data_IF_095497310473
#
_entry.id   IF_095497310473
#
_cell.length_a   1.000
_cell.length_b   1.000
_cell.length_c   1.000
_cell.angle_alpha   90.00
_cell.angle_beta   90.00
_cell.angle_gamma   90.00
#
_symmetry.space_group_name_H-M   'P 1'
#
loop_
_entity.id
_entity.type
_entity.pdbx_description
1 polymer ?
#
# COMPACT_ATOMS: atom_id res chain seq x y z
N UNK A 1 -17.91 -14.27 -6.97
CA UNK A 1 -17.09 -14.96 -7.95
C UNK A 1 -16.97 -13.29 -8.58
N UNK A 2 -18.17 -12.49 -8.95
CA UNK A 2 -17.66 -11.02 -9.41
C UNK A 2 -16.76 -10.29 -9.12
N UNK A 3 -17.02 -9.52 -7.41
CA UNK A 3 -16.58 -9.16 -6.60
C UNK A 3 -15.14 -9.82 -6.64
N UNK A 4 -14.44 -10.77 -6.44
CA UNK A 4 -13.07 -11.50 -6.24
C UNK A 4 -12.41 -10.72 -7.83
N UNK A 5 -12.61 -10.67 -8.67
CA UNK A 5 -12.53 -10.19 -10.15
C UNK A 5 -12.55 -8.66 -9.73
N UNK A 6 -13.65 -8.11 -9.55
CA UNK A 6 -13.48 -6.87 -9.79
C UNK A 6 -11.90 -6.25 -8.19
N UNK A 7 -12.07 -6.72 -7.23
CA UNK A 7 -11.02 -6.92 -6.53
C UNK A 7 -9.58 -7.05 -6.58
N UNK A 8 -9.66 -7.99 -7.45
CA UNK A 8 -7.86 -8.28 -8.15
C UNK A 8 -7.43 -7.46 -8.97
N UNK A 9 -8.89 -6.87 -9.94
CA UNK A 9 -8.46 -6.12 -10.79
C UNK A 9 -7.76 -4.68 -10.86
N UNK A 10 -8.68 -4.05 -9.50
CA UNK A 10 -8.25 -3.37 -8.58
C UNK A 10 -7.03 -3.39 -8.02
N UNK A 11 -7.01 -4.43 -7.21
CA UNK A 11 -5.05 -4.57 -6.81
C UNK A 11 -4.58 -4.68 -7.67
N UNK A 12 -4.42 -5.43 -8.28
CA UNK A 12 -3.40 -5.41 -9.63
C UNK A 12 -3.13 -3.87 -11.33
N UNK A 13 -3.85 -3.48 -10.77
CA UNK A 13 -4.25 -1.96 -12.15
C UNK A 13 -4.90 -1.09 -11.73
N UNK A 14 -5.17 -0.85 -10.47
CA UNK A 14 -5.67 0.79 -9.83
C UNK A 14 -5.43 1.16 -8.88
N UNK A 15 -4.63 -0.05 -7.98
CA UNK A 15 -3.87 0.40 -6.67
C UNK A 15 -2.49 1.51 -7.58
N UNK A 16 -2.64 2.54 -6.16
CA UNK A 16 -1.24 3.25 -6.86
C UNK A 16 -0.59 3.21 -6.58
N UNK A 17 0.03 1.91 -5.67
CA UNK A 17 1.23 0.48 -5.40
C UNK A 17 1.75 -0.30 -6.83
N UNK A 18 0.36 -0.60 -7.38
CA UNK A 18 0.07 -1.74 -8.85
C UNK A 18 0.75 -0.47 -9.92
N UNK A 19 0.17 0.54 -9.85
CA UNK A 19 -0.22 1.43 -10.90
C UNK A 19 1.31 1.93 -11.35
N UNK A 20 1.81 3.10 -9.94
CA UNK A 20 2.88 3.81 -9.88
C UNK A 20 4.04 3.97 -9.66
N UNK A 21 3.87 2.66 -8.31
CA UNK A 21 5.27 2.01 -7.68
C UNK A 21 5.85 0.78 -8.33
N UNK A 22 5.28 0.15 -8.91
CA UNK A 22 5.60 -1.20 -9.34
C UNK A 22 6.65 -0.96 -9.64
N UNK A 23 6.46 -0.39 -11.33
CA UNK A 23 7.48 0.19 -11.97
C UNK A 23 8.43 0.67 -11.71
N UNK A 24 9.20 0.99 -10.05
CA UNK A 24 10.27 1.19 -9.26
C UNK A 24 10.37 0.60 -8.29
N UNK A 25 9.72 -0.84 -7.89
CA UNK A 25 9.91 -1.50 -6.95
C UNK A 25 11.30 -1.62 -6.95
N UNK A 26 12.10 -2.14 -7.74
CA UNK A 26 13.72 -2.47 -7.59
C UNK A 26 14.19 -1.43 -6.87
N UNK A 27 14.18 0.10 -7.14
CA UNK A 27 14.34 1.36 -6.21
C UNK A 27 14.40 1.58 -5.17
N UNK A 28 12.44 1.10 -4.66
CA UNK A 28 12.01 1.44 -3.95
C UNK A 28 13.02 0.39 -2.52
N UNK A 29 12.90 -0.93 -2.82
CA UNK A 29 13.66 -2.04 -1.98
C UNK A 29 15.28 -1.94 -1.86
N UNK A 30 16.16 -1.34 -2.98
CA UNK A 30 17.14 -0.72 -2.63
C UNK A 30 17.41 0.51 -1.60
N UNK A 31 16.69 1.69 -1.56
CA UNK A 31 16.26 2.58 -1.37
C UNK A 31 16.05 1.97 0.82
N UNK A 32 15.02 1.36 0.49
CA UNK A 32 14.71 0.58 2.22
C UNK A 32 16.27 0.22 2.46
N UNK A 33 16.60 -0.75 1.85
CA UNK A 33 18.00 -1.55 2.68
C UNK A 33 18.97 -0.36 2.80
N UNK A 34 19.39 0.97 1.77
CA UNK A 34 20.48 1.77 2.09
C UNK A 34 19.51 2.93 3.44
N UNK A 35 18.48 3.13 3.78
CA UNK A 35 18.22 3.55 5.02
C UNK A 35 18.17 2.81 6.07
N UNK A 36 17.75 1.65 5.87
CA UNK A 36 18.47 0.42 7.15
C UNK A 36 20.01 0.45 7.44
N UNK A 37 20.64 0.55 7.06
CA UNK A 37 22.24 0.20 6.69
C UNK A 37 22.33 1.75 7.24
N UNK A 38 21.79 2.84 6.90
CA UNK A 38 22.13 3.99 7.40
C UNK A 38 21.82 4.22 8.85
N UNK A 39 20.74 3.73 9.22
CA UNK A 39 20.80 3.79 10.54
C UNK A 39 20.92 2.94 11.65
N UNK A 40 21.97 1.36 10.60
CA UNK A 40 22.31 0.89 11.63
C UNK A 40 23.76 1.26 12.25
N UNK A 41 24.54 2.38 11.07
CA UNK A 41 25.64 2.78 10.85
C UNK A 41 25.46 4.62 12.33
N UNK A 42 24.34 4.81 12.03
CA UNK A 42 24.02 5.58 13.41
C UNK A 42 23.91 5.35 14.23
N UNK A 43 23.57 4.10 14.84
CA UNK A 43 23.26 3.47 15.85
C UNK A 43 24.91 3.23 16.09
N UNK A 44 25.68 2.48 15.74
CA UNK A 44 27.11 2.19 16.30
C UNK A 44 27.85 3.56 16.54
N UNK A 45 27.60 4.36 15.34
CA UNK A 45 28.06 5.61 15.70
C UNK A 45 27.87 6.74 17.12
N UNK A 46 26.90 6.52 17.55
CA UNK A 46 26.09 6.83 18.68
C UNK A 46 26.85 6.38 19.94
N UNK A 47 26.99 4.80 19.32
CA UNK A 47 27.64 3.91 21.08
C UNK A 47 29.12 3.97 21.19
N UNK A 48 29.90 4.42 19.99
CA UNK A 48 30.99 4.80 20.07
C UNK A 48 31.59 6.49 20.18
N UNK A 49 30.84 7.06 19.97
CA UNK A 49 30.70 8.58 20.92
C UNK A 49 30.46 8.45 22.23
N UNK A 50 29.38 7.37 22.40
CA UNK A 50 29.06 7.53 24.20
C UNK A 50 30.18 7.26 24.86
N UNK A 51 30.88 6.10 24.57
CA UNK A 51 31.99 5.41 25.53
C UNK A 51 32.95 6.63 25.37
N UNK A 52 33.63 7.57 24.59
CA UNK A 52 34.77 8.97 24.45
C UNK A 52 34.39 10.03 24.98
N UNK A 53 32.88 10.21 25.33
CA UNK A 53 32.41 12.37 25.07
C UNK A 53 31.41 12.27 26.49
N UNK A 54 30.89 11.03 27.00
CA UNK A 54 29.92 11.09 28.19
C UNK A 54 29.00 11.82 28.39
N UNK A 55 28.93 12.95 26.94
CA UNK A 55 27.68 13.74 26.82
C UNK A 55 26.86 12.70 24.98
N UNK A 56 26.14 11.61 25.54
CA UNK A 56 25.59 11.21 24.21
C UNK A 56 24.21 11.59 23.66
N UNK A 57 23.36 12.09 24.76
CA UNK A 57 21.81 12.51 24.58
C UNK A 57 21.34 13.75 23.38
N UNK A 58 22.52 14.68 23.76
CA UNK A 58 21.57 15.52 22.72
C UNK A 58 22.46 15.36 21.17
N UNK A 59 23.32 14.63 21.09
CA UNK A 59 23.88 15.00 19.65
C UNK A 59 23.51 13.40 19.31
N UNK A 60 23.02 12.65 19.92
CA UNK A 60 22.38 11.26 18.98
C UNK A 60 21.32 12.21 19.01
N UNK A 61 20.58 12.24 19.17
CA UNK A 61 19.06 13.07 19.17
C UNK A 61 19.00 14.42 17.66
N UNK A 62 19.98 14.74 17.67
CA UNK A 62 20.17 15.83 17.15
C UNK A 62 20.80 14.63 15.52
N UNK A 63 21.22 13.88 15.86
CA UNK A 63 21.81 13.23 14.08
C UNK A 63 20.51 12.40 13.71
N UNK A 64 19.75 11.88 14.75
CA UNK A 64 18.58 10.60 14.69
C UNK A 64 17.08 11.92 14.22
N UNK A 65 17.21 12.95 14.27
CA UNK A 65 16.16 13.77 13.84
C UNK A 65 16.18 14.09 12.58
N UNK A 66 17.59 15.02 12.37
CA UNK A 66 18.57 15.04 11.10
C UNK A 66 18.13 14.27 10.12
N UNK A 67 18.09 12.96 10.00
CA UNK A 67 18.19 11.64 9.68
C UNK A 67 16.75 10.87 9.30
N UNK A 68 15.84 11.17 10.16
CA UNK A 68 14.50 11.39 9.97
C UNK A 68 13.85 12.34 8.82
N UNK A 69 14.40 13.69 8.80
CA UNK A 69 14.15 14.83 8.16
C UNK A 69 14.59 14.24 6.51
N UNK A 70 15.73 13.75 6.52
CA UNK A 70 16.63 13.45 5.33
C UNK A 70 15.58 11.96 4.79
N UNK A 71 14.97 11.04 5.45
CA UNK A 71 14.20 10.18 5.25
C UNK A 71 13.28 10.16 4.69
N UNK A 72 12.21 11.41 5.04
CA UNK A 72 11.54 12.18 4.26
C UNK A 72 11.82 12.80 2.73
N UNK A 73 12.46 13.44 2.80
CA UNK A 73 12.92 14.45 1.67
C UNK A 73 13.19 13.47 0.04
N UNK A 74 14.26 12.47 1.04
CA UNK A 74 14.94 11.50 0.13
C UNK A 74 14.25 10.53 -0.34
N UNK A 75 12.56 9.94 0.25
CA UNK A 75 11.89 9.33 -0.55
C UNK A 75 10.84 10.01 -1.67
N UNK A 76 10.68 11.50 -1.02
CA UNK A 76 9.72 12.00 -2.20
C UNK A 76 10.86 12.26 -3.18
N UNK A 77 12.10 12.79 -3.29
CA UNK A 77 13.16 12.59 -4.50
C UNK A 77 13.28 10.90 -5.10
N UNK A 78 13.92 10.05 -4.65
CA UNK A 78 14.14 9.03 -5.01
C UNK A 78 13.27 8.00 -5.38
N UNK A 79 12.13 8.04 -4.87
CA UNK A 79 10.97 7.34 -5.42
C UNK A 79 9.69 7.67 -5.50
N UNK A 80 9.02 8.59 -5.09
CA UNK A 80 8.00 9.44 -5.61
C UNK A 80 8.08 10.16 -6.82
N UNK A 81 8.92 10.94 -7.15
CA UNK A 81 9.27 11.91 -8.34
C UNK A 81 9.50 10.92 -9.60
N UNK A 82 10.54 9.79 -9.18
CA UNK A 82 10.62 9.04 -10.97
C UNK A 82 9.56 8.21 -10.38
N UNK A 83 9.12 8.15 -9.50
CA UNK A 83 7.74 7.34 -10.01
C UNK A 83 6.40 8.29 -10.35
N UNK A 84 6.20 8.92 -10.34
CA UNK A 84 5.42 9.96 -11.48
C UNK A 84 5.83 10.37 -12.95
N UNK A 85 7.15 10.44 -12.82
CA UNK A 85 7.76 10.11 -14.22
C UNK A 85 7.46 9.75 -15.58
N UNK A 86 7.84 7.86 -14.75
CA UNK A 86 7.44 6.77 -15.39
C UNK A 86 5.94 6.63 -15.57
N UNK A 87 4.83 6.96 -14.86
CA UNK A 87 3.48 7.29 -14.88
C UNK A 87 3.39 7.92 -16.16
N UNK A 88 4.16 9.19 -15.91
CA UNK A 88 3.58 10.17 -16.78
C UNK A 88 4.06 9.57 -18.56
N UNK A 89 5.48 9.69 -18.96
CA UNK A 89 5.99 8.87 -19.76
C UNK A 89 5.03 7.55 -20.57
N UNK A 90 4.36 6.37 -19.53
CA UNK A 90 3.86 5.39 -20.01
C UNK A 90 2.27 5.92 -20.36
N UNK A 91 1.83 6.32 -19.72
CA UNK A 91 0.56 6.66 -19.86
C UNK A 91 0.06 8.19 -20.19
N UNK A 92 0.72 8.78 -19.89
CA UNK A 92 0.54 10.42 -20.27
C UNK A 92 -0.35 11.43 -19.75
N UNK A 93 -0.41 10.55 -18.26
CA UNK A 93 -1.63 10.63 -16.96
C UNK A 93 -0.82 11.23 -15.90
N UNK A 94 -0.97 11.99 -15.82
CA UNK A 94 -0.70 12.95 -14.29
C UNK A 94 -0.98 12.91 -12.73
N UNK A 95 -0.42 12.23 -12.14
CA UNK A 95 -0.72 11.50 -10.79
C UNK A 95 -1.36 12.33 -9.89
N UNK A 96 -2.47 12.61 -9.51
CA UNK A 96 -3.20 13.65 -8.96
C UNK A 96 -3.18 14.66 -9.58
N UNK A 97 -3.17 14.64 -11.00
CA UNK A 97 -3.77 16.20 -12.18
C UNK A 97 -5.54 15.87 -12.11
N UNK A 98 -5.71 17.15 -12.82
CA UNK A 98 -7.38 16.82 -13.23
C UNK A 98 -7.83 15.60 -13.57
N UNK A 99 -6.89 14.69 -14.73
CA UNK A 99 -7.36 13.55 -15.33
C UNK A 99 -7.30 12.71 -14.53
N UNK A 100 -7.02 12.72 -13.33
CA UNK A 100 -6.42 11.26 -12.44
C UNK A 100 -7.96 10.33 -12.25
N UNK A 101 -8.62 11.48 -11.44
CA UNK A 101 -9.69 10.32 -10.71
C UNK A 101 -10.84 10.03 -11.93
N UNK A 102 -11.12 11.26 -13.00
CA UNK A 102 -11.66 10.63 -14.62
C UNK A 102 -11.17 9.42 -15.31
N UNK A 103 -9.92 9.61 -15.29
CA UNK A 103 -9.35 8.49 -15.63
C UNK A 103 -9.45 7.30 -15.21
N UNK A 104 -9.30 6.96 -14.04
CA UNK A 104 -9.47 5.69 -13.06
C UNK A 104 -10.83 5.05 -13.11
N UNK A 105 -12.01 6.17 -13.07
CA UNK A 105 -13.46 5.95 -13.14
C UNK A 105 -13.49 4.87 -14.68
N UNK A 106 -13.00 5.99 -15.72
CA UNK A 106 -13.76 5.44 -17.35
C UNK A 106 -12.83 4.21 -17.61
N UNK A 107 -11.22 3.70 -16.44
CA UNK A 107 -10.97 2.50 -16.09
C UNK A 107 -11.79 1.35 -15.86
N UNK A 108 -12.40 1.83 -14.99
CA UNK A 108 -13.43 0.47 -14.20
C UNK A 108 -14.66 0.64 -14.51
N UNK A 109 -15.41 2.00 -15.55
CA UNK A 109 -15.97 1.93 -16.43
C UNK A 109 -15.99 0.41 -17.50
N UNK A 110 -14.76 0.87 -18.53
CA UNK A 110 -14.16 -0.25 -19.62
C UNK A 110 -13.95 -1.51 -18.94
N UNK A 111 -13.18 -1.70 -18.18
CA UNK A 111 -13.21 -3.32 -17.44
C UNK A 111 -14.45 -3.34 -16.93
N UNK A 112 -15.39 -3.25 -16.71
CA UNK A 112 -17.19 -3.53 -16.66
C UNK A 112 -17.83 -4.15 -18.00
N UNK A 113 -17.76 -3.06 -18.55
CA UNK A 113 -18.06 -3.13 -20.06
C UNK A 113 -17.35 -4.65 -20.62
N UNK A 114 -16.11 -4.65 -20.59
CA UNK A 114 -15.30 -6.34 -21.08
C UNK A 114 -15.76 -7.46 -20.57
N UNK A 115 -15.56 -7.43 -19.01
CA UNK A 115 -16.27 -8.43 -18.45
C UNK A 115 -18.08 -8.63 -18.19
N UNK A 116 -18.31 -8.02 -18.93
CA UNK A 116 -19.72 -8.02 -19.19
C UNK A 116 -20.74 -8.05 -18.65
N UNK A 117 -20.10 -7.08 -17.36
CA UNK A 117 -20.68 -6.99 -16.31
C UNK A 117 -21.81 -5.69 -16.52
N UNK A 118 -21.17 -4.63 -17.42
CA UNK A 118 -22.24 -3.39 -17.88
C UNK A 118 -22.47 -3.90 -19.31
N UNK A 119 -23.63 -2.97 -19.69
CA UNK A 119 -23.81 -4.22 -21.65
C UNK A 119 -23.02 -2.40 -22.01
N UNK A 120 -22.87 -1.47 -21.61
CA UNK A 120 -22.50 0.09 -22.49
C UNK A 120 -23.09 0.58 -23.21
N UNK A 121 -24.33 -0.05 -23.71
CA UNK A 121 -24.89 0.31 -24.74
C UNK A 121 -25.94 1.86 -24.82
N UNK A 122 -25.77 2.84 -25.53
CA UNK A 122 -26.55 4.06 -25.40
C UNK A 122 -28.01 3.58 -25.90
N UNK A 123 -29.05 3.26 -24.61
CA UNK A 123 -30.50 3.28 -24.94
C UNK A 123 -30.98 3.24 -22.99
N UNK A 124 -32.36 4.22 -23.12
CA UNK A 124 -32.50 4.08 -22.05
C UNK A 124 -33.25 2.84 -21.20
N UNK A 125 -33.53 1.23 -21.89
CA UNK A 125 -33.69 0.04 -21.15
C UNK A 125 -31.75 -0.32 -21.16
N UNK A 126 -31.35 0.27 -21.53
CA UNK A 126 -29.48 -0.30 -21.29
C UNK A 126 -29.01 0.45 -20.51
N UNK A 127 -29.40 1.58 -20.00
CA UNK A 127 -28.74 2.17 -18.77
C UNK A 127 -29.49 1.95 -17.60
N UNK A 128 -31.07 1.93 -17.67
CA UNK A 128 -31.57 0.93 -16.47
C UNK A 128 -30.95 -0.38 -15.99
N UNK A 129 -30.75 -1.27 -16.82
CA UNK A 129 -30.21 -2.67 -16.56
C UNK A 129 -28.50 -2.32 -16.10
N UNK A 130 -27.35 -1.32 -16.92
CA UNK A 130 -26.78 -1.33 -16.55
C UNK A 130 -26.32 -0.06 -14.64
N UNK A 131 -27.59 0.64 -14.68
CA UNK A 131 -27.69 0.80 -13.29
C UNK A 131 -27.79 -0.02 -12.32
N UNK A 132 -28.56 -1.37 -12.62
CA UNK A 132 -29.29 -1.84 -11.49
C UNK A 132 -28.27 -3.17 -11.27
N UNK A 133 -27.34 -3.24 -12.16
CA UNK A 133 -26.03 -3.91 -12.22
C UNK A 133 -24.90 -3.42 -11.58
N UNK A 134 -24.74 -1.72 -11.54
CA UNK A 134 -24.20 -1.12 -10.31
C UNK A 134 -24.45 -0.94 -9.33
N UNK A 135 -26.10 -1.15 -9.35
CA UNK A 135 -26.20 -0.99 -7.25
C UNK A 135 -26.10 -2.54 -7.17
N UNK A 136 -26.25 -3.75 -7.45
CA UNK A 136 -25.81 -5.03 -7.14
C UNK A 136 -24.15 -5.28 -6.82
N UNK A 137 -23.68 -4.32 -7.12
CA UNK A 137 -22.32 -4.39 -7.22
C UNK A 137 -21.95 -3.48 -6.02
N UNK A 138 -22.53 -2.55 -5.85
CA UNK A 138 -22.46 -1.79 -4.60
C UNK A 138 -22.85 -2.47 -3.60
N UNK A 139 -24.18 -2.89 -3.55
CA UNK A 139 -24.73 -3.04 -2.41
C UNK A 139 -23.42 -4.24 -2.02
N UNK A 140 -23.11 -5.19 -2.87
CA UNK A 140 -22.73 -6.76 -2.02
C UNK A 140 -21.25 -6.27 -1.72
N UNK A 141 -20.69 -5.08 -2.30
CA UNK A 141 -19.36 -4.58 -1.61
C UNK A 141 -19.53 -3.58 -0.32
N UNK A 142 -20.18 -3.26 -0.35
CA UNK A 142 -21.04 -2.57 1.56
C UNK A 142 -21.19 -3.69 2.54
N UNK A 143 -22.02 -4.84 2.05
CA UNK A 143 -22.26 -6.24 2.78
C UNK A 143 -20.69 -6.35 3.17
N UNK A 144 -19.56 -6.79 2.37
CA UNK A 144 -18.18 -7.26 2.65
C UNK A 144 -17.87 -6.61 3.40
N UNK A 145 -17.44 -4.94 2.80
CA UNK A 145 -17.04 -4.18 3.75
C UNK A 145 -17.21 -3.80 5.38
N UNK A 146 -18.53 -3.69 5.51
CA UNK A 146 -19.29 -3.90 6.76
C UNK A 146 -18.68 -5.35 7.82
N UNK A 147 -18.49 -6.49 6.96
CA UNK A 147 -18.18 -8.24 7.44
C UNK A 147 -16.84 -7.73 8.02
N UNK A 148 -16.07 -7.03 6.74
CA UNK A 148 -14.51 -6.59 7.36
C UNK A 148 -14.33 -5.95 8.50
N UNK A 149 -14.65 -4.62 9.12
CA UNK A 149 -15.08 -3.94 10.01
C UNK A 149 -15.16 -4.34 11.19
N UNK A 150 -16.34 -5.85 10.83
CA UNK A 150 -16.82 -6.48 12.50
C UNK A 150 -15.54 -6.96 12.67
N UNK A 151 -14.87 -7.66 11.80
CA UNK A 151 -13.99 -8.59 12.57
C UNK A 151 -12.81 -8.02 13.02
N UNK A 152 -12.67 -6.71 12.05
CA UNK A 152 -11.41 -5.87 12.14
C UNK A 152 -11.21 -5.05 13.78
N UNK A 153 -12.36 -4.83 13.57
CA UNK A 153 -12.29 -4.38 15.56
C UNK A 153 -11.77 -5.30 16.59
N UNK A 154 -12.52 -6.80 16.50
CA UNK A 154 -11.98 -7.57 17.23
C UNK A 154 -10.80 -7.54 17.66
N UNK A 155 -10.16 -8.25 15.89
CA UNK A 155 -8.64 -8.14 15.91
C UNK A 155 -7.66 -6.90 16.88
N UNK A 156 -7.74 -5.64 16.09
CA UNK A 156 -7.33 -4.38 16.59
C UNK A 156 -7.52 -4.83 18.15
N UNK A 157 -8.16 -5.02 18.83
CA UNK A 157 -8.45 -4.89 20.47
C UNK A 157 -7.20 -6.13 20.92
N UNK A 158 -7.76 -7.04 20.38
CA UNK A 158 -6.53 -8.20 20.20
C UNK A 158 -5.00 -8.35 20.01
N UNK A 159 -4.89 -7.59 18.99
CA UNK A 159 -3.54 -7.00 18.40
C UNK A 159 -2.49 -5.73 19.18
N UNK A 160 -3.44 -4.87 19.07
CA UNK A 160 -2.82 -3.76 20.07
C UNK A 160 -2.41 -3.80 21.14
N UNK A 161 -2.96 -4.60 22.22
CA UNK A 161 -2.63 -5.29 23.66
C UNK A 161 -1.38 -5.99 23.38
N UNK A 162 -1.25 -6.81 22.43
CA UNK A 162 0.06 -7.43 21.83
C UNK A 162 1.11 -6.24 21.75
N UNK A 163 0.93 -5.88 20.81
CA UNK A 163 1.51 -4.15 20.24
C UNK A 163 2.06 -3.53 21.85
N UNK A 164 1.28 -3.05 22.73
CA UNK A 164 1.12 -2.43 23.60
C UNK A 164 2.20 -3.01 24.45
N UNK A 165 2.19 -4.50 24.97
CA UNK A 165 3.02 -5.39 26.00
C UNK A 165 4.82 -5.28 25.04
N UNK A 166 4.59 -5.59 23.84
CA UNK A 166 5.79 -5.51 22.73
C UNK A 166 6.79 -4.31 22.89
N UNK A 167 6.41 -3.34 23.38
CA UNK A 167 6.60 -1.89 23.60
C UNK A 167 7.09 -1.83 24.44
N UNK A 168 6.24 -1.47 25.72
CA UNK A 168 6.25 -0.89 27.06
C UNK A 168 7.02 -1.99 27.78
N UNK A 169 7.01 -3.49 27.57
CA UNK A 169 8.15 -4.19 28.32
C UNK A 169 9.60 -3.72 28.33
N UNK A 170 9.69 -4.12 26.48
CA UNK A 170 11.41 -3.97 26.63
C UNK A 170 11.77 -2.03 27.25
N UNK A 171 10.99 -1.54 27.05
CA UNK A 171 10.99 -0.10 27.54
C UNK A 171 11.21 -0.27 28.87
N UNK A 172 10.50 -0.28 29.59
CA UNK A 172 10.25 -0.84 30.81
C UNK A 172 11.74 -1.85 31.81
N UNK A 173 11.98 -2.61 30.76
CA UNK A 173 13.28 -3.14 30.92
C UNK A 173 14.27 -3.07 31.09
N UNK A 174 14.39 -2.12 29.75
CA UNK A 174 15.87 -1.42 29.48
C UNK A 174 16.02 0.02 30.63
N UNK A 175 14.56 0.61 30.93
CA UNK A 175 15.20 1.52 31.71
C UNK A 175 15.48 1.21 33.19
N UNK A 176 14.41 0.07 34.30
CA UNK A 176 15.29 -0.80 34.94
C UNK A 176 16.54 -1.10 35.19
N UNK A 177 16.76 -1.93 33.97
CA UNK A 177 18.35 -1.89 33.75
C UNK A 177 19.70 -0.55 34.11
N UNK A 178 19.14 0.08 33.14
CA UNK A 178 19.76 1.15 33.52
C UNK A 178 19.91 1.86 34.50
N UNK A 179 19.07 2.14 35.29
CA UNK A 179 18.64 2.37 36.71
C UNK A 179 19.45 1.73 37.69
N UNK A 180 19.61 -0.04 37.42
CA UNK A 180 20.46 -0.36 38.54
C UNK A 180 21.70 -0.61 37.69
N UNK A 181 21.98 -0.57 36.69
CA UNK A 181 23.36 -0.19 36.57
C UNK A 181 24.46 1.05 37.10
N UNK A 182 23.79 2.22 37.00
CA UNK A 182 23.79 3.18 37.44
C UNK A 182 23.94 3.97 38.64
N UNK A 183 23.76 2.29 40.09
CA UNK A 183 22.67 2.81 41.23
C UNK A 183 23.45 3.53 42.06
N UNK A 184 25.03 3.67 41.85
CA UNK A 184 25.50 4.72 42.72
C UNK A 184 25.43 6.09 42.57
N UNK A 185 24.56 6.69 41.59
CA UNK A 185 25.05 7.81 41.39
C UNK A 185 24.02 8.80 40.15
N UNK A 186 22.95 8.13 40.46
CA UNK A 186 21.62 8.29 40.02
C UNK A 186 20.76 9.50 40.53
N UNK A 187 20.46 10.42 40.29
CA UNK A 187 19.72 11.42 41.22
C UNK A 187 18.17 11.32 40.16
N UNK A 188 17.36 11.54 40.94
CA UNK A 188 15.77 11.82 40.35
C UNK A 188 15.88 12.35 38.82
N UNK A 189 16.56 13.58 39.15
CA UNK A 189 16.19 14.87 37.39
C UNK A 189 17.14 13.73 36.83
N UNK A 190 18.26 12.98 36.93
CA UNK A 190 19.10 12.04 35.64
C UNK A 190 18.11 11.07 35.29
N UNK A 191 17.10 10.42 36.04
CA UNK A 191 15.87 9.26 35.56
C UNK A 191 14.93 9.97 34.80
N UNK A 192 14.37 10.94 34.95
CA UNK A 192 13.30 11.84 34.39
C UNK A 192 13.47 12.21 33.41
N UNK A 193 15.10 12.45 32.96
CA UNK A 193 16.06 13.03 31.84
C UNK A 193 15.74 12.36 30.90
N UNK A 194 16.17 11.08 31.00
CA UNK A 194 16.25 9.69 30.43
C UNK A 194 14.77 9.38 29.89
N UNK A 195 14.06 9.58 30.82
CA UNK A 195 12.49 8.74 30.22
C UNK A 195 12.11 9.55 29.76
N UNK A 196 11.94 10.80 29.29
CA UNK A 196 11.58 12.34 28.94
C UNK A 196 12.51 12.06 26.93
N UNK A 197 13.70 11.94 27.49
CA UNK A 197 14.02 11.49 25.99
C UNK A 197 13.92 10.53 25.36
N UNK A 198 13.55 9.45 25.83
CA UNK A 198 13.01 8.48 25.12
C UNK A 198 11.75 8.30 24.62
N UNK A 199 10.48 8.70 25.44
CA UNK A 199 9.50 9.35 24.81
C UNK A 199 9.60 10.63 24.01
N UNK A 200 10.38 11.27 23.75
CA UNK A 200 10.66 12.47 22.93
C UNK A 200 10.74 11.51 21.88
N UNK A 201 11.83 10.57 21.97
CA UNK A 201 12.06 10.07 20.58
C UNK A 201 11.55 9.13 19.74
N UNK A 202 10.07 8.81 20.63
CA UNK A 202 9.42 7.99 20.04
C UNK A 202 8.12 8.28 19.83
N UNK A 203 7.67 9.63 19.99
CA UNK A 203 6.65 10.49 19.53
C UNK A 203 7.07 11.41 18.49
N UNK A 204 8.19 11.92 18.26
CA UNK A 204 9.28 12.24 16.99
C UNK A 204 8.65 11.10 16.00
N UNK A 205 9.10 9.84 15.86
CA UNK A 205 8.85 8.77 15.24
C UNK A 205 7.59 8.94 14.84
N UNK A 206 6.81 8.77 15.98
CA UNK A 206 5.39 8.83 15.44
C UNK A 206 4.76 9.92 15.03
N UNK A 207 5.17 10.89 14.99
CA UNK A 207 4.55 12.03 14.28
C UNK A 207 5.04 12.23 13.13
N UNK A 208 6.30 12.04 12.41
CA UNK A 208 7.25 11.53 11.00
C UNK A 208 6.47 10.53 10.47
N UNK A 209 6.04 9.32 11.23
CA UNK A 209 5.75 8.48 10.71
C UNK A 209 4.38 8.94 10.32
N UNK A 210 3.11 9.46 10.97
CA UNK A 210 1.75 10.42 10.74
C UNK A 210 2.11 11.03 9.51
N UNK A 211 3.07 11.75 9.17
CA UNK A 211 3.04 12.78 8.41
C UNK A 211 3.35 11.85 6.97
N UNK A 212 4.45 11.19 7.14
CA UNK A 212 4.97 9.87 6.28
C UNK A 212 3.82 9.40 5.81
N UNK A 213 3.10 9.11 6.48
CA UNK A 213 2.06 7.87 6.02
C UNK A 213 1.04 8.85 5.13
N UNK A 214 0.26 9.92 5.63
CA UNK A 214 -0.56 11.20 5.33
C UNK A 214 -0.15 11.37 3.78
N UNK A 215 1.45 11.82 3.58
CA UNK A 215 1.59 12.30 2.51
C UNK A 215 2.30 11.15 1.48
N UNK A 216 2.44 9.88 1.60
CA UNK A 216 2.98 8.86 0.69
C UNK A 216 2.10 7.23 1.00
N UNK A 217 1.79 6.94 2.65
CA UNK A 217 1.19 5.75 2.70
C UNK A 217 0.26 5.55 2.19
N UNK A 218 -0.78 6.35 2.65
CA UNK A 218 -2.63 6.43 2.97
C UNK A 218 -3.05 5.83 1.20
N UNK A 219 -2.08 6.53 0.52
CA UNK A 219 -2.87 6.30 -0.93
C UNK A 219 -1.81 4.80 -1.56
N UNK A 220 -0.44 4.83 -1.00
CA UNK A 220 0.23 3.54 -1.47
C UNK A 220 -0.25 2.47 -1.39
N UNK A 221 -0.12 2.42 0.04
CA UNK A 221 -0.73 0.64 0.71
C UNK A 221 -2.33 0.48 0.75
N UNK A 222 -3.57 1.43 0.13
CA UNK A 222 -4.71 1.11 0.54
C UNK A 222 -5.27 -0.42 0.63
N UNK A 223 -5.51 0.31 2.39
CA UNK A 223 -5.43 -1.45 3.19
C UNK A 223 -7.18 -1.46 2.38
N UNK A 224 -7.20 -2.86 2.17
CA UNK A 224 -8.46 -3.90 1.84
C UNK A 224 -9.61 -3.18 1.66
N UNK A 225 -10.08 -2.45 2.74
CA UNK A 225 -11.65 -1.85 3.38
C UNK A 225 -11.11 -0.41 2.61
N UNK A 226 -9.90 0.34 2.46
CA UNK A 226 -10.02 1.53 2.07
C UNK A 226 -10.34 1.22 -0.20
N UNK A 227 -9.54 0.26 -0.40
CA UNK A 227 -9.90 -0.50 -1.58
C UNK A 227 -11.30 -0.84 -2.04
N UNK A 228 -12.10 -1.44 -1.24
CA UNK A 228 -13.38 -1.70 -1.28
C UNK A 228 -14.43 -0.30 -1.35
N UNK A 229 -14.21 0.25 -0.47
CA UNK A 229 -14.55 1.90 -0.02
C UNK A 229 -14.51 2.53 -1.06
N UNK A 230 -13.14 2.82 -1.56
CA UNK A 230 -13.00 3.81 -3.24
C UNK A 230 -13.43 2.81 -4.31
N UNK A 231 -13.40 1.55 -4.61
CA UNK A 231 -14.15 0.95 -5.34
C UNK A 231 -15.94 1.27 -5.14
N UNK A 232 -16.45 1.28 -4.41
CA UNK A 232 -17.54 1.80 -4.33
C UNK A 232 -17.65 3.06 -4.69
N UNK A 233 -17.06 3.74 -4.24
CA UNK A 233 -17.35 5.15 -4.71
C UNK A 233 -17.29 5.52 -6.52
N UNK A 234 -16.20 4.72 -6.55
CA UNK A 234 -15.94 5.10 -8.40
C UNK A 234 -16.96 4.42 -9.02
N UNK A 235 -17.73 3.28 -8.18
CA UNK A 235 -18.75 2.57 -9.16
C UNK A 235 -20.22 3.68 -8.36
N UNK A 236 -20.55 4.42 -7.48
CA UNK A 236 -21.29 5.18 -7.72
C UNK A 236 -20.98 6.51 -8.91
N UNK A 237 -20.10 6.46 -8.88
CA UNK A 237 -19.64 7.93 -9.70
C UNK A 237 -19.61 7.42 -11.06
N UNK A 238 -19.44 6.14 -11.76
CA UNK A 238 -19.78 5.58 -13.03
C UNK A 238 -21.30 5.99 -12.82
N UNK A 239 -22.62 5.00 -12.13
CA UNK A 239 -23.75 5.23 -11.85
C UNK A 239 -24.35 6.51 -12.08
N UNK A 240 -23.69 7.69 -11.07
CA UNK A 240 -23.89 9.17 -11.44
C UNK A 240 -23.68 9.53 -13.40
N UNK A 241 -23.22 9.01 -13.80
CA UNK A 241 -22.18 9.31 -14.80
C UNK A 241 -23.22 8.81 -16.17
N UNK A 242 -23.80 7.47 -15.63
CA UNK A 242 -24.75 7.16 -16.84
C UNK A 242 -26.51 8.28 -17.28
N UNK A 243 -26.34 8.97 -16.47
CA UNK A 243 -27.66 9.65 -16.02
C UNK A 243 -27.04 11.23 -16.46
N UNK A 244 -25.74 11.58 -16.27
CA UNK A 244 -25.25 12.92 -16.52
C UNK A 244 -24.02 12.94 -17.10
N UNK A 245 -24.38 12.62 -18.76
CA UNK A 245 -22.66 12.62 -19.44
C UNK A 245 -21.84 13.05 -19.95
N UNK A 246 -22.17 14.65 -18.99
CA UNK A 246 -21.45 15.80 -18.91
C UNK A 246 -20.09 15.34 -18.08
N UNK A 247 -20.33 14.66 -17.06
CA UNK A 247 -19.46 14.30 -15.53
C UNK A 247 -18.06 13.63 -16.39
N UNK A 248 -18.19 12.36 -16.98
CA UNK A 248 -16.70 11.54 -17.37
C UNK A 248 -17.01 11.94 -19.08
N UNK A 249 -18.04 12.68 -19.72
CA UNK A 249 -17.93 12.65 -21.04
C UNK A 249 -17.00 13.45 -21.72
N UNK A 250 -16.30 14.30 -21.25
CA UNK A 250 -15.43 15.33 -21.84
C UNK A 250 -14.29 14.68 -21.59
N UNK A 251 -13.89 13.69 -20.62
CA UNK A 251 -12.60 12.89 -20.47
C UNK A 251 -12.57 11.83 -21.31
N UNK A 252 -13.75 10.94 -21.30
CA UNK A 252 -14.20 9.91 -22.37
C UNK A 252 -13.97 10.04 -23.97
N UNK A 253 -13.61 11.38 -24.51
CA UNK A 253 -13.65 12.12 -25.76
C UNK A 253 -11.82 12.32 -26.11
N UNK A 254 -11.27 12.13 -25.01
CA UNK A 254 -9.70 12.96 -25.22
C UNK A 254 -9.33 11.17 -25.95
N UNK A 255 -8.19 11.27 -26.67
CA UNK A 255 -7.81 10.18 -27.62
C UNK A 255 -6.56 9.70 -26.45
N UNK A 256 -5.70 10.12 -26.09
CA UNK A 256 -4.72 9.57 -24.84
C UNK A 256 -5.49 9.25 -23.97
N UNK A 257 -6.29 9.51 -23.34
CA UNK A 257 -7.07 8.47 -22.01
C UNK A 257 -7.77 7.47 -22.15
N UNK A 258 -8.14 7.52 -23.66
CA UNK A 258 -8.39 6.13 -24.25
C UNK A 258 -7.36 4.90 -24.56
N UNK A 259 -6.29 5.10 -25.30
CA UNK A 259 -5.89 4.90 -26.09
C UNK A 259 -4.57 4.30 -24.07
N UNK A 260 -4.33 5.09 -23.21
CA UNK A 260 -4.12 4.77 -21.88
C UNK A 260 -4.82 3.43 -21.43
N UNK A 261 -6.21 3.93 -21.19
CA UNK A 261 -7.23 2.61 -20.75
C UNK A 261 -6.85 1.26 -21.32
N UNK A 262 -6.97 1.16 -22.90
CA UNK A 262 -6.48 0.37 -23.67
C UNK A 262 -5.37 -0.51 -23.27
N UNK A 263 -4.48 0.61 -23.55
CA UNK A 263 -2.80 0.00 -23.01
C UNK A 263 -3.06 -1.06 -21.30
N UNK A 264 -3.81 -0.60 -20.38
CA UNK A 264 -3.70 -1.12 -19.35
C UNK A 264 -4.99 -2.46 -19.12
N UNK A 265 -5.91 -2.82 -19.89
CA UNK A 265 -6.45 -3.45 -19.94
C UNK A 265 -6.21 -4.36 -20.53
N UNK A 266 -5.47 -4.34 -21.50
CA UNK A 266 -4.77 -5.42 -22.47
C UNK A 266 -3.57 -5.96 -22.02
N UNK A 267 -2.26 -5.33 -21.28
CA UNK A 267 -1.50 -5.77 -19.79
C UNK A 267 -2.12 -6.51 -18.54
N UNK A 268 -3.56 -6.29 -18.63
CA UNK A 268 -3.90 -7.25 -17.78
C UNK A 268 -4.71 -8.59 -18.27
N UNK A 269 -5.42 -8.22 -19.20
CA UNK A 269 -5.27 -9.67 -19.92
C UNK A 269 -3.68 -10.45 -20.59
N UNK A 270 -2.82 -9.69 -20.68
CA UNK A 270 -1.78 -10.81 -20.82
C UNK A 270 -0.87 -11.23 -19.33
N UNK A 271 -0.96 -10.65 -18.12
CA UNK A 271 -0.93 -10.99 -17.11
C UNK A 271 -1.70 -11.78 -16.63
N UNK A 272 -2.81 -11.69 -17.04
CA UNK A 272 -3.83 -13.07 -16.87
C UNK A 272 -3.08 -14.52 -17.49
N UNK A 273 -2.97 -14.38 -18.49
CA UNK A 273 -3.28 -15.35 -19.73
C UNK A 273 -1.65 -15.82 -18.75
N UNK A 274 -0.51 -14.95 -18.69
CA UNK A 274 0.71 -15.43 -17.91
C UNK A 274 0.53 -16.19 -16.71
N UNK A 275 -0.13 -15.64 -15.61
CA UNK A 275 -0.49 -16.48 -14.50
C UNK A 275 -1.33 -17.72 -14.88
N UNK A 276 -1.69 -17.91 -15.98
CA UNK A 276 -2.74 -19.54 -16.49
C UNK A 276 -1.80 -20.41 -16.83
N UNK A 277 -0.75 -20.01 -17.70
CA UNK A 277 0.29 -20.26 -18.34
C UNK A 277 1.61 -21.28 -16.72
N UNK A 278 1.75 -20.06 -16.25
CA UNK A 278 2.42 -20.79 -14.55
C UNK A 278 1.64 -21.34 -14.09
N UNK A 279 0.28 -21.35 -14.41
CA UNK A 279 -0.82 -22.42 -12.87
C UNK A 279 -0.23 -23.73 -13.57
N UNK A 280 -0.54 -24.14 -15.39
CA UNK A 280 -0.63 -25.29 -15.89
C UNK A 280 0.88 -25.81 -15.87
N UNK A 281 1.96 -25.04 -16.05
CA UNK A 281 3.36 -25.75 -16.27
C UNK A 281 4.05 -26.22 -14.93
N UNK A 282 3.08 -25.22 -13.54
CA UNK A 282 3.44 -26.41 -12.53
C UNK A 282 2.27 -26.98 -11.92
N UNK A 283 1.42 -27.25 -12.32
CA UNK A 283 0.07 -28.43 -12.79
C UNK A 283 1.20 -29.40 -13.53
N UNK A 284 1.30 -29.30 -14.48
CA UNK A 284 2.03 -30.52 -15.54
C UNK A 284 3.40 -31.11 -14.56
N UNK A 285 4.84 -29.91 -14.21
CA UNK A 285 5.31 -30.79 -13.33
C UNK A 285 5.03 -31.27 -11.93
N UNK A 286 3.83 -31.10 -11.25
CA UNK A 286 3.64 -31.88 -10.13
C UNK A 286 2.49 -32.86 -10.43
N UNK A 287 1.77 -33.72 -11.78
CA UNK A 287 1.79 -34.63 -12.28
C UNK A 287 2.56 -35.48 -13.07
N UNK A 288 3.48 -34.97 -13.47
CA UNK A 288 4.96 -36.01 -13.79
C UNK A 288 5.76 -36.33 -12.30
N UNK A 289 5.51 -35.50 -11.66
CA UNK A 289 6.24 -36.11 -10.33
C UNK A 289 5.13 -37.59 -9.71
N UNK A 290 4.19 -37.17 -10.01
CA UNK A 290 3.14 -37.99 -9.47
C UNK A 290 3.41 -39.45 -10.29
N UNK A 291 3.37 -39.35 -11.59
CA UNK A 291 3.71 -40.41 -12.42
C UNK A 291 4.69 -41.17 -12.05
N UNK A 292 6.68 -40.44 -11.90
CA UNK A 292 7.70 -40.95 -11.56
C UNK A 292 6.72 -41.94 -10.36
N UNK A 293 6.93 -41.51 -9.31
CA UNK A 293 6.70 -42.40 -7.86
C UNK A 293 5.63 -43.18 -8.19
N UNK A 294 4.87 -43.09 -8.71
CA UNK A 294 3.46 -44.75 -8.76
C UNK A 294 4.42 -45.38 -9.97
N UNK A 295 5.42 -44.81 -10.71
CA UNK A 295 6.49 -45.79 -11.60
C UNK A 295 6.87 -46.28 -10.80
N UNK A 296 7.92 -46.14 -10.19
CA UNK A 296 8.82 -47.13 -9.11
C UNK A 296 8.58 -47.60 -7.95
N UNK A 297 6.61 -47.57 -7.90
CA UNK A 297 6.31 -48.66 -6.96
C UNK A 297 5.80 -49.62 -7.07
N UNK A 298 5.84 -49.67 -8.60
CA UNK A 298 5.42 -50.69 -9.25
C UNK A 298 6.58 -51.53 -10.37
N UNK A 299 7.35 -51.03 -9.60
CA UNK A 299 8.90 -51.93 -10.22
C UNK A 299 9.36 -52.81 -9.09
N UNK A 300 8.95 -52.82 -7.49
CA UNK A 300 9.72 -53.55 -7.03
C UNK A 300 8.53 -54.54 -6.39
#
# INVERSE_FOLDING_TARGET
MFENKLLKFYKKRMSIWSFVFKPVQKRFVCYVVVQLLALIALFFVSVYYADKSGKTNLWFIGCFLGFEICLFFSFGFFIFKPAKIKLFNKYRIELYGEEWEPFRHLLLKKFLIKEKIMNGLDGKDSKKKDEVSLDFCIERLEKRLERRKKNRFFTILSSYSAIFVALVVPVWASFNNWLYMKSTDVTLGLAISYLVSVIFIIISFFALFIVFRHFFIEDLLQWDDQRIAYLIEMLQSIKFSLNHSSYLGPFEKKNHINESITKVLDEYELDKLKEKEKKQSVWWNFSNIDKSVNAVEKNE
#
